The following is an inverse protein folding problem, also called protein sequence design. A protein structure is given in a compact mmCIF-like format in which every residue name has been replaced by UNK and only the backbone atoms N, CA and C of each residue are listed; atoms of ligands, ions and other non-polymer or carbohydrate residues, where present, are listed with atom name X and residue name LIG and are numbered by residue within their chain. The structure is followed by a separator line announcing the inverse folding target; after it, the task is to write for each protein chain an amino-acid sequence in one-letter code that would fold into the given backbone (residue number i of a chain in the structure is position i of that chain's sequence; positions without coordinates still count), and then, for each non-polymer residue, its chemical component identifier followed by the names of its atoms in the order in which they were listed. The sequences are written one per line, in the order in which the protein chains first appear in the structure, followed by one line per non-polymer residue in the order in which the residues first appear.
data_IF_143123219389
#
_entry.id   IF_143123219389
#
_cell.length_a   1.000
_cell.length_b   1.000
_cell.length_c   1.000
_cell.angle_alpha   90.00
_cell.angle_beta   90.00
_cell.angle_gamma   90.00
#
_symmetry.space_group_name_H-M   'P 1'
#
loop_
_entity.id
_entity.type
_entity.pdbx_description
1 polymer ?
#
# COMPACT_ATOMS: atom_id res chain seq x y z
N UNK A 1 -15.78 5.07 -15.65
CA UNK A 1 -14.65 4.79 -15.85
C UNK A 1 -14.15 3.95 -14.58
N UNK A 2 -13.52 2.52 -14.72
CA UNK A 2 -13.13 1.48 -13.89
C UNK A 2 -12.31 2.01 -13.02
N UNK A 3 -12.65 2.18 -11.72
CA UNK A 3 -11.32 2.53 -10.76
C UNK A 3 -10.27 1.69 -10.38
N UNK A 4 -9.15 1.93 -10.40
CA UNK A 4 -7.59 0.92 -10.22
C UNK A 4 -7.04 1.10 -9.34
N UNK A 5 -7.35 -0.01 -8.40
CA UNK A 5 -6.98 0.52 -6.62
C UNK A 5 -5.30 -0.87 -7.63
N UNK A 6 -4.10 -0.40 -6.65
CA UNK A 6 -3.05 -0.73 -7.39
C UNK A 6 -2.51 -1.30 -5.88
N UNK A 7 -1.97 -2.36 -5.43
CA UNK A 7 -1.61 -2.97 -3.91
C UNK A 7 -0.26 -3.32 -4.22
N UNK A 8 0.61 -2.43 -3.29
CA UNK A 8 2.21 -2.41 -3.84
C UNK A 8 2.89 -3.68 -2.85
N UNK A 9 3.43 -4.57 -3.79
CA UNK A 9 3.83 -5.51 -3.22
C UNK A 9 5.35 -5.94 -3.05
N UNK A 10 6.00 -6.54 -2.04
CA UNK A 10 7.49 -6.37 -1.74
C UNK A 10 7.72 -7.44 -0.80
N UNK A 11 8.99 -8.01 -1.28
CA UNK A 11 9.58 -9.45 -0.40
C UNK A 11 9.02 -9.16 1.20
N UNK A 12 8.34 -10.58 2.39
CA UNK A 12 7.93 -9.71 3.29
C UNK A 12 6.51 -9.29 3.53
N UNK A 13 6.09 -8.86 2.18
CA UNK A 13 4.61 -8.66 2.74
C UNK A 13 3.81 -9.47 3.55
N UNK A 14 2.80 -8.80 4.72
CA UNK A 14 1.86 -9.25 4.93
C UNK A 14 0.66 -9.72 4.07
N UNK A 15 0.28 -11.10 4.07
CA UNK A 15 -0.46 -11.57 3.08
C UNK A 15 -2.63 -10.84 3.03
N UNK A 16 -2.65 -11.05 4.89
CA UNK A 16 -3.72 -10.16 4.98
C UNK A 16 -4.28 -8.60 4.59
N UNK A 17 -3.05 -7.40 4.66
CA UNK A 17 -2.74 -6.56 4.00
C UNK A 17 -3.23 -6.21 2.61
N UNK A 18 -2.31 -7.40 1.74
CA UNK A 18 -3.06 -7.70 0.19
C UNK A 18 -4.52 -8.11 0.45
N UNK A 19 -5.19 -9.12 0.38
CA UNK A 19 -6.07 -10.08 0.74
C UNK A 19 -7.16 -9.38 0.78
N UNK A 20 -7.25 -8.73 1.95
CA UNK A 20 -8.25 -7.60 2.86
C UNK A 20 -8.85 -6.85 1.56
N UNK A 21 -7.91 -5.83 1.35
CA UNK A 21 -8.10 -4.69 0.75
C UNK A 21 -8.44 -5.08 -0.77
N UNK A 22 -8.36 -6.07 -1.05
CA UNK A 22 -8.16 -7.08 -2.49
C UNK A 22 -9.88 -7.59 -2.67
N UNK A 23 -10.10 -8.10 -1.68
CA UNK A 23 -11.13 -8.94 -1.53
C UNK A 23 -12.61 -7.82 -1.47
N UNK A 24 -12.26 -7.02 -0.35
CA UNK A 24 -13.05 -5.47 -0.31
C UNK A 24 -13.48 -4.89 -1.65
N UNK A 25 -12.48 -4.23 -2.55
CA UNK A 25 -12.80 -3.95 -3.39
C UNK A 25 -13.45 -5.04 -4.43
N UNK A 26 -12.85 -6.31 -4.62
CA UNK A 26 -13.73 -7.05 -5.86
C UNK A 26 -15.07 -7.65 -5.17
N UNK A 27 -15.34 -7.27 -4.03
CA UNK A 27 -17.01 -7.14 -3.32
C UNK A 27 -17.46 -6.16 -4.03
N UNK A 28 -16.98 -4.71 -3.70
CA UNK A 28 -17.67 -3.68 -3.64
C UNK A 28 -17.63 -3.67 -5.58
N UNK A 29 -17.07 -4.18 -6.44
CA UNK A 29 -16.90 -4.46 -7.82
C UNK A 29 -18.38 -5.15 -8.24
N UNK A 30 -18.16 -6.14 -7.65
CA UNK A 30 -19.56 -6.92 -7.80
C UNK A 30 -20.94 -6.29 -7.38
N UNK A 31 -20.70 -6.14 -6.51
CA UNK A 31 -22.17 -5.06 -5.79
C UNK A 31 -22.52 -4.30 -7.02
N UNK A 32 -21.54 -2.98 -7.35
CA UNK A 32 -21.88 -2.00 -8.48
C UNK A 32 -21.85 -2.29 -9.89
N UNK A 33 -21.76 -3.84 -10.21
CA UNK A 33 -22.09 -4.73 -11.60
C UNK A 33 -23.10 -5.04 -11.91
N UNK A 34 -23.49 -5.37 -10.42
CA UNK A 34 -25.20 -5.77 -10.24
C UNK A 34 -26.34 -4.74 -10.76
N UNK A 35 -25.77 -3.29 -10.19
CA UNK A 35 -26.69 -1.92 -10.56
C UNK A 35 -26.36 -1.30 -12.31
N UNK A 36 -25.07 -2.09 -12.85
CA UNK A 36 -24.66 -1.80 -14.36
C UNK A 36 -23.77 -0.66 -14.00
N UNK A 37 -23.21 -0.14 -12.90
CA UNK A 37 -22.15 1.11 -12.71
C UNK A 37 -20.92 0.05 -12.70
N UNK A 38 -19.78 0.62 -13.21
CA UNK A 38 -18.36 0.34 -13.42
C UNK A 38 -17.78 0.00 -11.96
N UNK A 39 -17.14 -0.58 -12.00
CA UNK A 39 -16.70 -0.91 -9.92
C UNK A 39 -15.12 -0.43 -10.23
N UNK A 40 -14.31 -1.36 -9.20
CA UNK A 40 -12.82 -1.58 -8.80
C UNK A 40 -12.00 -2.64 -10.03
N UNK A 41 -10.54 -2.03 -10.57
CA UNK A 41 -9.98 -3.23 -10.80
C UNK A 41 -8.67 -2.92 -9.83
N UNK A 42 -8.49 -4.22 -8.81
CA UNK A 42 -7.59 -4.96 -7.76
C UNK A 42 -6.62 -5.30 -8.68
N UNK A 43 -5.32 -4.80 -8.51
CA UNK A 43 -3.93 -5.08 -8.58
C UNK A 43 -3.35 -5.38 -7.81
N UNK A 44 -2.24 -6.24 -8.00
CA UNK A 44 -1.00 -6.38 -7.41
C UNK A 44 0.42 -5.86 -8.09
N UNK A 45 1.21 -5.21 -7.96
CA UNK A 45 2.14 -4.69 -8.03
C UNK A 45 3.61 -5.02 -7.74
N UNK A 46 4.82 -5.48 -8.43
CA UNK A 46 6.16 -5.58 -7.67
C UNK A 46 6.86 -4.85 -8.97
N UNK A 47 8.30 -4.41 -8.58
CA UNK A 47 8.83 -3.22 -8.32
C UNK A 47 9.44 -3.82 -9.99
N UNK A 48 9.60 -5.16 -10.21
CA UNK A 48 10.21 -6.11 -11.42
C UNK A 48 8.96 -7.24 -11.76
N UNK A 49 7.80 -7.17 -11.39
CA UNK A 49 6.79 -7.87 -11.74
C UNK A 49 7.10 -9.03 -11.62
N UNK A 50 7.85 -9.79 -10.51
CA UNK A 50 8.12 -10.90 -9.89
C UNK A 50 6.92 -11.24 -8.99
N UNK A 51 6.78 -12.52 -8.84
CA UNK A 51 5.59 -12.94 -7.79
C UNK A 51 6.14 -12.43 -6.11
N UNK A 52 5.45 -12.22 -5.38
CA UNK A 52 5.64 -11.49 -4.07
C UNK A 52 5.71 -12.80 -3.03
N UNK A 53 6.70 -12.73 -2.55
CA UNK A 53 6.32 -13.90 -1.52
C UNK A 53 6.32 -13.09 -0.21
N UNK A 54 5.36 -13.73 0.40
CA UNK A 54 4.87 -13.60 2.21
C UNK A 54 5.62 -14.24 3.26
N UNK A 55 5.31 -13.59 4.04
CA UNK A 55 6.35 -13.84 5.50
C UNK A 55 5.50 -15.80 5.98
N UNK A 56 4.39 -15.65 5.63
CA UNK A 56 3.79 -16.94 5.93
C UNK A 56 4.25 -17.86 5.04
N UNK A 57 4.84 -17.99 3.83
CA UNK A 57 5.55 -18.74 2.65
C UNK A 57 4.11 -18.92 1.47
N UNK A 58 3.18 -17.94 1.58
CA UNK A 58 2.01 -17.85 0.12
C UNK A 58 3.29 -16.67 -0.79
N UNK A 59 2.90 -16.92 -1.52
CA UNK A 59 3.59 -16.57 -2.64
C UNK A 59 2.39 -16.01 -3.74
N UNK A 60 1.77 -14.56 -4.05
CA UNK A 60 1.43 -13.92 -5.07
C UNK A 60 1.58 -13.62 -6.30
N UNK A 61 1.07 -13.88 -7.52
CA UNK A 61 1.35 -13.23 -8.80
C UNK A 61 1.03 -11.78 -9.06
N UNK A 62 1.99 -11.23 -9.68
CA UNK A 62 1.87 -9.57 -9.55
C UNK A 62 2.27 -9.22 -11.26
N UNK A 63 2.05 -7.98 -11.65
CA UNK A 63 2.44 -7.56 -12.40
C UNK A 63 3.52 -6.13 -12.06
N UNK A 64 4.10 -6.30 -13.36
CA UNK A 64 5.43 -5.05 -13.09
C UNK A 64 4.10 -3.40 -12.22
N UNK A 65 5.06 -2.90 -11.60
CA UNK A 65 4.47 -1.60 -11.17
C UNK A 65 4.47 -0.69 -12.68
N UNK A 66 3.77 -0.29 -12.96
CA UNK A 66 3.33 0.82 -13.76
C UNK A 66 4.25 2.01 -13.79
N UNK A 67 4.29 3.10 -14.95
CA UNK A 67 4.57 3.92 -14.98
C UNK A 67 4.54 4.83 -13.76
N UNK A 68 5.15 5.64 -12.84
CA UNK A 68 4.49 6.24 -11.44
C UNK A 68 4.16 7.41 -11.88
N UNK A 69 4.10 7.86 -13.19
CA UNK A 69 3.12 9.52 -13.24
C UNK A 69 1.50 8.60 -13.66
N UNK A 70 1.65 7.32 -14.35
CA UNK A 70 0.17 6.85 -14.72
C UNK A 70 -0.68 7.05 -13.40
N UNK A 71 -2.23 7.80 -13.67
CA UNK A 71 -2.79 7.86 -12.88
C UNK A 71 -3.06 6.34 -12.23
N UNK A 72 -3.90 6.92 -11.12
CA UNK A 72 -4.17 5.66 -10.41
C UNK A 72 -5.64 5.70 -9.13
N UNK A 73 -6.46 5.57 -9.26
CA UNK A 73 -7.73 5.93 -8.39
C UNK A 73 -7.40 5.81 -6.84
N UNK A 74 -6.44 4.33 -5.94
CA UNK A 74 -6.31 4.08 -4.78
C UNK A 74 -4.57 3.09 -4.75
N UNK A 75 -3.48 3.80 -4.41
CA UNK A 75 -2.62 3.23 -3.83
C UNK A 75 -2.32 2.67 -2.66
N UNK A 76 -2.44 1.23 -2.69
CA UNK A 76 -2.79 0.93 -1.14
C UNK A 76 -1.04 0.06 -0.89
N UNK A 77 -0.65 0.71 0.35
CA UNK A 77 0.53 0.20 1.06
C UNK A 77 0.46 -0.75 2.12
N UNK A 78 0.78 -1.88 1.76
CA UNK A 78 0.68 -3.28 2.54
C UNK A 78 1.56 -2.99 4.08
N UNK A 79 1.67 -3.41 5.37
CA UNK A 79 2.51 -3.84 5.86
C UNK A 79 3.50 -5.68 5.44
N UNK A 80 3.74 -5.69 6.85
CA UNK A 80 4.58 -7.05 6.77
C UNK A 80 6.10 -6.61 7.75
N UNK A 81 6.66 -7.47 8.25
CA UNK A 81 7.91 -7.20 8.62
C UNK A 81 9.19 -7.14 7.41
N UNK A 82 8.76 -7.54 6.10
CA UNK A 82 9.56 -6.44 5.16
C UNK A 82 9.49 -5.27 4.71
N UNK A 83 8.65 -4.82 5.50
CA UNK A 83 8.85 -2.97 5.08
C UNK A 83 10.05 -2.41 5.54
N UNK A 84 11.00 -3.06 6.77
CA UNK A 84 11.86 -2.14 7.24
C UNK A 84 13.02 -2.56 5.68
N UNK A 85 13.34 -3.96 4.92
CA UNK A 85 14.06 -3.77 3.77
C UNK A 85 13.58 -3.26 2.76
N UNK A 86 12.10 -3.31 2.84
CA UNK A 86 11.46 -2.48 1.51
C UNK A 86 11.69 -0.65 1.31
N UNK A 87 11.77 -0.57 2.45
CA UNK A 87 11.99 1.10 2.66
C UNK A 87 13.55 1.71 2.61
N UNK A 88 14.46 0.58 2.60
CA UNK A 88 16.10 0.80 2.17
C UNK A 88 16.31 0.41 0.21
N UNK A 89 15.19 0.01 -0.51
CA UNK A 89 15.17 -0.51 -1.46
C UNK A 89 14.78 0.98 -2.21
N UNK A 90 15.66 1.86 -2.84
CA UNK A 90 15.76 2.96 -3.28
C UNK A 90 14.68 2.78 -4.38
N UNK A 91 14.73 1.96 -5.28
CA UNK A 91 13.73 1.95 -6.80
C UNK A 91 12.34 2.21 -5.76
N UNK A 92 12.07 1.07 -4.95
CA UNK A 92 10.73 1.08 -4.41
C UNK A 92 10.13 2.60 -3.92
N UNK A 93 10.92 3.17 -2.83
CA UNK A 93 10.66 4.15 -2.28
C UNK A 93 10.71 5.65 -3.41
N UNK A 94 11.51 5.61 -4.63
CA UNK A 94 11.29 6.45 -5.37
C UNK A 94 10.11 6.34 -6.29
N UNK A 95 9.69 4.96 -6.63
CA UNK A 95 8.76 4.77 -7.17
C UNK A 95 7.46 5.15 -6.71
N UNK A 96 7.24 5.10 -5.10
CA UNK A 96 6.01 4.84 -4.69
C UNK A 96 6.16 6.17 -4.33
N UNK A 97 7.34 7.25 -4.24
CA UNK A 97 7.37 9.39 -4.54
C UNK A 97 6.90 9.49 -5.54
N UNK A 98 6.90 9.13 -6.02
CA UNK A 98 6.88 9.46 -7.68
C UNK A 98 5.19 8.81 -8.15
N UNK A 99 4.84 7.96 -7.57
CA UNK A 99 3.40 7.65 -8.10
C UNK A 99 2.44 8.27 -7.21
N UNK A 100 2.56 8.48 -5.47
CA UNK A 100 1.67 8.99 -4.62
C UNK A 100 0.87 10.60 -5.02
N UNK A 101 2.04 11.47 -5.62
CA UNK A 101 0.96 12.57 -6.44
C UNK A 101 0.07 12.36 -7.45
N UNK A 102 0.06 11.29 -8.27
CA UNK A 102 -0.40 10.89 -9.19
C UNK A 102 -1.62 9.97 -8.64
N UNK A 103 -1.50 9.65 -7.68
CA UNK A 103 -2.98 8.83 -6.99
C UNK A 103 -4.12 10.00 -6.54
N UNK A 104 -5.49 9.05 -6.45
CA UNK A 104 -6.39 10.04 -6.24
C UNK A 104 -6.40 9.44 -4.71
N UNK A 105 -6.01 8.86 -4.12
CA UNK A 105 -5.92 8.53 -2.55
C UNK A 105 -5.00 7.42 -2.39
N UNK A 106 -4.16 7.33 -1.30
CA UNK A 106 -2.87 6.65 -0.90
C UNK A 106 -3.50 6.03 0.30
N UNK A 107 -3.72 5.03 0.50
CA UNK A 107 -3.76 4.28 1.96
C UNK A 107 -2.72 3.36 2.11
N UNK A 108 -2.21 3.22 3.47
CA UNK A 108 -1.78 2.61 4.63
C UNK A 108 -1.83 1.55 5.08
N UNK A 109 -1.65 0.07 5.32
CA UNK A 109 -2.03 -1.00 6.59
C UNK A 109 -1.06 -1.31 6.99
N UNK A 110 -1.36 -1.52 8.66
CA UNK A 110 -0.08 -1.76 9.58
C UNK A 110 1.24 -1.21 9.48
N UNK A 111 1.84 -1.63 9.32
CA UNK A 111 3.48 -1.24 9.07
C UNK A 111 3.58 -0.50 7.83
N UNK A 112 2.83 -0.50 6.97
CA UNK A 112 3.08 0.46 5.58
C UNK A 112 3.02 1.79 5.63
N UNK A 113 2.69 2.11 6.99
CA UNK A 113 2.70 2.98 7.27
C UNK A 113 4.02 3.89 6.96
N UNK A 114 5.35 3.08 7.61
CA UNK A 114 6.47 3.48 7.22
C UNK A 114 7.24 3.73 5.98
N UNK A 115 6.34 3.02 4.85
CA UNK A 115 6.62 3.48 3.96
C UNK A 115 6.21 4.95 3.46
N UNK A 116 4.81 5.25 3.80
CA UNK A 116 4.15 6.76 3.66
C UNK A 116 5.07 8.00 4.15
N UNK A 117 5.43 7.54 5.78
CA UNK A 117 6.00 8.18 6.09
C UNK A 117 7.21 8.64 5.56
N UNK A 118 8.05 7.57 4.96
CA UNK A 118 9.93 7.15 4.44
C UNK A 118 9.56 8.11 3.09
N UNK A 119 8.90 8.73 2.30
CA UNK A 119 8.50 9.74 1.28
C UNK A 119 8.02 10.92 1.55
N UNK A 120 7.52 11.42 3.42
CA UNK A 120 7.17 12.93 3.37
C UNK A 120 5.49 12.21 3.86
N UNK A 121 4.81 11.93 3.33
CA UNK A 121 3.54 11.42 3.00
C UNK A 121 2.44 11.83 4.32
N UNK A 122 3.02 11.67 5.31
CA UNK A 122 2.28 11.85 6.31
C UNK A 122 2.71 12.67 7.50
N UNK A 123 3.66 13.52 6.91
CA UNK A 123 4.28 15.08 7.48
C UNK A 123 3.11 16.06 7.78
N UNK A 124 3.02 15.96 8.86
CA UNK A 124 2.09 17.17 10.05
C UNK A 124 0.45 16.23 9.62
N UNK A 125 0.21 14.90 9.50
CA UNK A 125 -1.23 14.62 9.26
C UNK A 125 -1.06 13.74 10.71
N UNK A 126 -2.47 13.68 11.39
CA UNK A 126 -2.58 12.66 12.28
C UNK A 126 -2.17 11.36 11.87
N UNK A 127 -1.81 10.55 12.15
CA UNK A 127 -1.85 8.88 11.26
C UNK A 127 -1.50 7.54 12.67
N UNK A 128 -1.70 6.62 11.92
CA UNK A 128 -1.73 5.33 12.73
C UNK A 128 -0.79 4.20 12.18
N UNK A 129 -0.49 3.26 13.06
CA UNK A 129 0.19 2.00 12.15
C UNK A 129 -0.27 0.76 13.28
N UNK A 130 0.97 -0.52 12.84
CA UNK A 130 0.44 -1.50 13.63
C UNK A 130 1.03 -0.60 15.19
N UNK A 131 -0.37 -1.34 15.98
CA UNK A 131 0.25 -1.03 17.23
C UNK A 131 1.00 -1.16 17.80
N UNK A 132 1.95 -2.23 17.74
CA UNK A 132 3.40 -2.70 18.67
C UNK A 132 4.13 -1.88 18.01
N UNK A 133 4.12 -0.86 16.84
CA UNK A 133 5.51 -0.22 15.75
C UNK A 133 4.80 1.30 16.28
N UNK A 134 3.91 1.85 17.08
CA UNK A 134 3.43 3.19 17.50
C UNK A 134 4.50 4.05 17.43
N UNK A 135 5.14 3.70 18.48
CA UNK A 135 6.11 4.42 19.18
C UNK A 135 7.30 4.34 18.57
N UNK A 136 7.47 3.26 17.49
CA UNK A 136 9.01 3.56 16.25
C UNK A 136 8.65 4.21 15.50
N UNK A 137 7.47 4.44 14.89
CA UNK A 137 6.71 5.41 13.72
C UNK A 137 6.81 7.04 14.18
N UNK A 138 6.47 7.82 15.65
CA UNK A 138 6.77 8.25 16.31
C UNK A 138 8.45 9.21 16.29
N UNK A 139 9.15 7.77 17.18
CA UNK A 139 10.43 8.22 16.91
C UNK A 139 11.28 8.67 15.93
N UNK A 140 10.46 7.70 14.65
CA UNK A 140 11.61 7.89 13.51
C UNK A 140 11.00 8.77 12.45
N UNK A 141 9.75 9.03 12.67
CA UNK A 141 9.22 10.43 11.98
C UNK A 141 8.27 11.47 12.78
N UNK A 142 9.13 12.34 13.93
CA UNK A 142 8.53 13.55 14.73
C UNK A 142 7.87 14.18 13.94
N UNK A 143 7.38 13.87 12.36
CA UNK A 143 6.86 15.39 12.31
C UNK A 143 5.16 14.36 11.89
N UNK A 144 5.10 13.56 12.02
CA UNK A 144 3.65 12.67 12.24
C UNK A 144 3.05 12.88 13.41
N UNK A 145 1.77 13.21 13.85
CA UNK A 145 1.04 13.19 14.54
C UNK A 145 0.52 11.48 14.98
N UNK A 146 1.85 11.10 15.47
CA UNK A 146 1.02 9.18 15.61
C UNK A 146 -0.10 9.02 16.66
N UNK A 147 -0.80 8.54 16.33
CA UNK A 147 -1.82 8.31 17.51
C UNK A 147 -1.97 6.40 17.38
N UNK A 148 -1.59 6.00 18.54
CA UNK A 148 -1.68 4.39 19.16
C UNK A 148 -3.23 4.31 19.22
N UNK A 149 -4.09 5.00 19.80
CA UNK A 149 -5.75 4.82 19.66
C UNK A 149 -6.40 5.29 19.03
N UNK A 150 -6.40 5.18 17.64
CA UNK A 150 -7.28 5.70 16.57
C UNK A 150 -8.74 5.17 16.92
#
# INVERSE_FOLDING_TARGET
MTRKVLIVGFPGVQALDMVGPFDVFAGASLALSAEGIEGYQSVVGSIDGQPVATETGLTFGAVKLPDPSEPTDTLILPGGRGVHAARQDSRLIDWIAAAAPHARRVVSVCTGAFLAAQIGLLDGCRATTHWAFTDQLAREFPAVEVDPDP
#
